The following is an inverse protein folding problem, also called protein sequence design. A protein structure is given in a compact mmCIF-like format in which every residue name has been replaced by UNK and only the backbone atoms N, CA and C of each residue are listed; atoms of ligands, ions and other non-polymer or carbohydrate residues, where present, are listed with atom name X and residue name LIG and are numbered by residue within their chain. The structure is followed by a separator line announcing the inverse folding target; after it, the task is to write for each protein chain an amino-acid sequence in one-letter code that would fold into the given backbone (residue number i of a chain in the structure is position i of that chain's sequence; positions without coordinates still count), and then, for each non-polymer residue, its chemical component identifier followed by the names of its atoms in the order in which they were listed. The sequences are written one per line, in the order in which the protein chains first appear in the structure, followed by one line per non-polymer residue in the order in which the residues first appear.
data_IF_086992613037
#
_entry.id   IF_086992613037
#
_cell.length_a   1.000
_cell.length_b   1.000
_cell.length_c   1.000
_cell.angle_alpha   90.00
_cell.angle_beta   90.00
_cell.angle_gamma   90.00
#
_symmetry.space_group_name_H-M   'P 1'
#
loop_
_entity.id
_entity.type
_entity.pdbx_description
1 polymer ?
#
# COMPACT_ATOMS: atom_id res chain seq x y z
N UNK A 1 11.21 -35.27 -11.04
CA UNK A 1 12.21 -36.12 -12.01
C UNK A 1 13.82 -35.67 -11.88
N UNK A 2 14.37 -34.06 -11.22
CA UNK A 2 15.54 -34.41 -11.35
C UNK A 2 16.70 -34.65 -10.10
N UNK A 3 15.93 -34.90 -9.11
CA UNK A 3 16.06 -36.01 -8.10
C UNK A 3 16.94 -37.77 -8.52
N UNK A 4 16.38 -37.91 -9.51
CA UNK A 4 16.91 -39.05 -10.40
C UNK A 4 18.02 -38.94 -11.27
N UNK A 5 19.01 -37.85 -11.29
CA UNK A 5 19.56 -36.95 -12.06
C UNK A 5 21.14 -37.17 -11.06
N UNK A 6 20.90 -36.94 -9.59
CA UNK A 6 21.99 -36.32 -9.45
C UNK A 6 22.37 -38.20 -8.96
N UNK A 7 21.41 -39.37 -8.50
CA UNK A 7 21.84 -40.57 -8.56
C UNK A 7 22.85 -41.26 -9.71
N UNK A 8 22.51 -40.55 -10.45
CA UNK A 8 23.65 -40.51 -12.32
C UNK A 8 24.50 -39.85 -12.43
N UNK A 9 25.24 -39.22 -10.96
CA UNK A 9 26.38 -38.07 -11.35
C UNK A 9 27.06 -37.12 -11.63
N UNK A 10 25.75 -36.69 -12.03
CA UNK A 10 25.62 -34.93 -12.03
C UNK A 10 25.26 -34.13 -11.11
N UNK A 11 26.37 -34.44 -9.98
CA UNK A 11 26.45 -33.42 -8.31
C UNK A 11 25.80 -31.93 -9.04
N UNK A 12 24.61 -31.34 -7.85
CA UNK A 12 24.58 -29.94 -7.61
C UNK A 12 23.69 -29.53 -8.82
N UNK A 13 22.93 -30.72 -9.63
CA UNK A 13 22.07 -29.55 -10.73
C UNK A 13 20.67 -29.41 -10.14
N UNK A 14 20.52 -30.13 -9.59
CA UNK A 14 19.18 -30.74 -8.20
C UNK A 14 19.30 -29.19 -7.15
N UNK A 15 20.19 -28.86 -6.95
CA UNK A 15 20.50 -27.29 -6.21
C UNK A 15 20.61 -26.17 -6.50
N UNK A 16 21.12 -26.18 -8.12
CA UNK A 16 20.96 -24.71 -9.06
C UNK A 16 19.62 -24.85 -9.33
N UNK A 17 18.93 -26.17 -9.56
CA UNK A 17 17.55 -25.90 -10.31
C UNK A 17 16.60 -25.39 -9.00
N UNK A 18 16.41 -26.09 -7.67
CA UNK A 18 15.94 -25.23 -6.43
C UNK A 18 16.35 -24.09 -6.38
N UNK A 19 17.41 -23.51 -6.29
CA UNK A 19 18.15 -22.25 -6.40
C UNK A 19 17.30 -21.25 -7.40
N UNK A 20 17.06 -21.88 -8.49
CA UNK A 20 16.54 -20.98 -9.21
C UNK A 20 15.28 -20.77 -9.53
N UNK A 21 14.80 -21.96 -8.86
CA UNK A 21 13.22 -22.01 -8.77
C UNK A 21 12.59 -21.39 -7.71
N UNK A 22 13.34 -21.15 -6.57
CA UNK A 22 13.42 -20.42 -5.48
C UNK A 22 13.85 -18.68 -6.02
N UNK A 23 15.03 -18.47 -6.50
CA UNK A 23 14.89 -16.79 -7.20
C UNK A 23 13.90 -16.87 -8.13
N UNK A 24 13.21 -18.08 -8.93
CA UNK A 24 12.40 -17.36 -10.01
C UNK A 24 11.06 -17.11 -9.23
N UNK A 25 10.80 -17.74 -8.11
CA UNK A 25 9.50 -17.62 -7.09
C UNK A 25 9.53 -16.16 -6.14
N UNK A 26 11.04 -15.88 -6.02
CA UNK A 26 11.23 -14.16 -5.56
C UNK A 26 10.83 -13.40 -6.16
N UNK A 27 11.68 -13.54 -7.88
CA UNK A 27 11.05 -13.09 -8.49
C UNK A 27 9.70 -12.53 -9.42
N UNK A 28 8.67 -13.16 -8.71
CA UNK A 28 7.55 -13.51 -9.53
C UNK A 28 6.43 -12.39 -9.13
N UNK A 29 6.69 -10.98 -8.36
CA UNK A 29 6.18 -9.95 -8.43
C UNK A 29 5.73 -9.34 -9.74
N UNK A 30 7.14 -9.60 -10.74
CA UNK A 30 7.22 -9.05 -12.00
C UNK A 30 6.58 -9.31 -13.53
N UNK A 31 6.10 -10.39 -13.27
CA UNK A 31 5.89 -11.21 -14.96
C UNK A 31 4.52 -11.90 -14.84
N UNK A 32 3.66 -10.81 -15.32
CA UNK A 32 3.44 -11.17 -16.57
C UNK A 32 1.94 -10.17 -17.16
N UNK A 33 1.12 -9.52 -16.35
CA UNK A 33 0.40 -8.69 -16.49
C UNK A 33 1.01 -7.33 -15.91
N UNK A 34 1.35 -6.16 -16.81
CA UNK A 34 0.88 -4.72 -16.37
C UNK A 34 -0.17 -4.71 -15.59
N UNK A 35 0.73 -4.52 -13.71
CA UNK A 35 0.02 -4.80 -12.92
C UNK A 35 -1.08 -4.03 -12.48
N UNK A 36 -2.72 -4.13 -13.19
CA UNK A 36 -3.83 -3.41 -12.77
C UNK A 36 -4.56 -3.85 -11.72
N UNK A 37 -3.79 -5.07 -10.93
CA UNK A 37 -4.38 -5.04 -9.64
C UNK A 37 -3.85 -4.43 -9.05
N UNK A 38 -2.23 -4.20 -8.18
CA UNK A 38 -1.56 -3.51 -7.57
C UNK A 38 -1.99 -1.96 -7.90
N UNK A 39 -1.84 -1.73 -9.45
CA UNK A 39 -2.63 -0.15 -9.22
C UNK A 39 -4.10 0.11 -8.77
N UNK A 40 -5.23 -0.89 -8.90
CA UNK A 40 -6.20 -1.05 -8.55
C UNK A 40 -6.03 -0.84 -6.98
N UNK A 41 -5.17 -1.43 -6.61
CA UNK A 41 -5.27 -1.17 -4.60
C UNK A 41 -4.14 -0.08 -4.57
N UNK A 42 -3.10 0.48 -4.82
CA UNK A 42 -3.02 2.07 -4.56
C UNK A 42 -3.83 3.42 -4.75
N UNK A 43 -4.87 2.73 -6.33
CA UNK A 43 -6.03 3.78 -6.40
C UNK A 43 -6.88 4.17 -5.15
N UNK A 44 -7.20 2.44 -4.81
CA UNK A 44 -8.43 2.68 -3.51
C UNK A 44 -7.85 3.04 -2.05
N UNK A 45 -6.17 3.18 -1.68
CA UNK A 45 -5.37 3.45 -0.92
C UNK A 45 -5.70 4.43 -0.88
N UNK A 46 -5.31 5.50 -1.79
CA UNK A 46 -5.28 6.84 -1.77
C UNK A 46 -6.73 7.40 -1.33
N UNK A 47 -7.86 6.96 -2.30
CA UNK A 47 -9.17 7.14 -2.08
C UNK A 47 -9.32 7.11 -0.56
N UNK A 48 -9.29 6.27 -0.16
CA UNK A 48 -9.44 6.13 1.33
C UNK A 48 -8.81 6.93 2.23
N UNK A 49 -7.38 7.24 2.25
CA UNK A 49 -6.40 8.09 2.48
C UNK A 49 -7.73 9.72 2.30
N UNK A 50 -8.33 10.15 1.24
CA UNK A 50 -8.90 11.34 1.25
C UNK A 50 -10.78 11.35 2.30
N UNK A 51 -10.53 10.05 2.07
CA UNK A 51 -11.94 9.77 3.45
C UNK A 51 -11.79 9.72 4.84
N UNK A 52 -10.49 9.49 4.95
CA UNK A 52 -10.05 9.39 6.40
C UNK A 52 -9.15 11.01 6.62
N UNK A 53 -9.10 11.64 5.42
CA UNK A 53 -8.23 12.96 5.79
C UNK A 53 -9.34 13.77 6.07
N UNK A 54 -10.39 13.71 5.20
CA UNK A 54 -11.38 15.12 5.06
C UNK A 54 -12.39 15.27 6.40
N UNK A 55 -12.57 14.22 7.42
CA UNK A 55 -13.46 14.79 8.34
C UNK A 55 -12.37 15.19 9.72
N UNK A 56 -10.66 15.46 9.43
CA UNK A 56 -9.99 15.22 10.82
C UNK A 56 -9.29 16.29 10.33
N UNK A 57 -8.64 16.90 9.23
CA UNK A 57 -7.65 18.19 9.14
C UNK A 57 -6.47 17.67 9.84
N UNK A 58 -5.80 16.47 9.09
CA UNK A 58 -4.79 16.10 9.78
C UNK A 58 -3.37 17.70 9.62
N UNK A 59 -2.97 17.89 11.06
CA UNK A 59 -2.29 18.49 11.43
C UNK A 59 -1.40 17.87 12.54
N UNK A 60 -1.66 17.20 13.29
CA UNK A 60 -1.25 15.91 14.65
C UNK A 60 -0.94 14.66 14.11
N UNK A 61 0.41 14.30 14.53
CA UNK A 61 1.30 13.01 14.24
C UNK A 61 -0.04 11.79 15.25
N UNK A 62 -0.45 10.88 14.20
CA UNK A 62 -1.83 10.55 15.01
C UNK A 62 -0.65 8.44 15.44
N UNK A 63 -1.03 8.27 16.53
CA UNK A 63 -0.47 7.03 16.75
C UNK A 63 -1.19 6.04 16.57
N UNK A 64 -0.41 4.69 16.25
CA UNK A 64 -0.75 3.30 15.55
C UNK A 64 -2.02 2.77 15.91
N UNK A 65 -2.62 3.37 17.70
CA UNK A 65 -4.24 3.09 18.06
C UNK A 65 -4.57 4.00 17.51
N UNK A 66 -4.56 4.95 17.03
CA UNK A 66 -5.94 6.36 16.75
C UNK A 66 -6.11 6.45 15.01
N UNK A 67 -4.89 5.60 14.68
CA UNK A 67 -5.15 5.31 13.49
C UNK A 67 -6.17 4.05 12.91
N UNK A 68 -5.74 2.89 13.81
CA UNK A 68 -6.50 1.94 13.36
C UNK A 68 -8.20 1.85 14.72
N UNK A 69 -8.04 2.68 15.04
CA UNK A 69 -9.39 3.13 15.79
C UNK A 69 -10.03 4.30 14.97
N UNK A 70 -9.30 4.97 14.36
CA UNK A 70 -9.73 5.79 13.19
C UNK A 70 -10.27 5.13 11.72
N UNK A 71 -9.68 3.94 11.44
CA UNK A 71 -9.75 3.62 10.73
C UNK A 71 -10.76 2.15 10.60
N UNK A 72 -10.90 1.74 11.79
CA UNK A 72 -11.65 0.41 12.12
C UNK A 72 -13.39 0.43 11.93
N UNK A 73 -13.90 1.49 11.53
CA UNK A 73 -15.23 1.79 11.27
C UNK A 73 -16.21 2.25 9.94
N UNK A 74 -15.14 2.64 9.03
CA UNK A 74 -15.80 2.78 7.48
C UNK A 74 -15.05 2.20 6.21
N UNK A 75 -16.42 1.54 6.15
CA UNK A 75 -16.61 0.61 5.21
C UNK A 75 -17.45 2.01 4.34
N UNK A 76 -16.55 2.02 3.01
CA UNK A 76 -16.64 3.04 1.88
C UNK A 76 -17.17 2.87 0.60
N UNK A 77 -18.29 3.61 0.37
CA UNK A 77 -18.25 2.73 -1.29
C UNK A 77 -18.28 3.92 -1.94
N UNK A 78 -17.17 3.45 -3.01
CA UNK A 78 -16.54 3.86 -4.21
C UNK A 78 -17.41 4.08 -5.66
N UNK A 79 -16.95 5.10 -6.49
CA UNK A 79 -17.88 4.73 -7.62
C UNK A 79 -16.75 4.06 -8.36
N UNK A 80 -16.90 3.16 -9.41
CA UNK A 80 -16.16 3.16 -10.61
C UNK A 80 -15.08 4.20 -10.73
N UNK A 81 -16.29 5.39 -11.44
CA UNK A 81 -15.18 6.35 -12.31
C UNK A 81 -14.40 6.96 -11.13
N UNK A 82 -14.01 7.08 -9.81
CA UNK A 82 -13.23 7.92 -8.90
C UNK A 82 -12.64 6.86 -9.05
N UNK A 83 -12.51 5.28 -8.70
CA UNK A 83 -11.35 4.70 -8.86
C UNK A 83 -10.61 4.52 -10.10
N UNK A 84 -11.22 4.74 -11.21
CA UNK A 84 -10.57 4.90 -12.68
C UNK A 84 -9.51 6.19 -12.43
N UNK A 85 -10.26 7.55 -12.25
CA UNK A 85 -9.54 8.49 -12.33
C UNK A 85 -8.48 8.30 -11.32
N UNK A 86 -8.70 7.78 -10.10
CA UNK A 86 -7.49 8.06 -8.80
C UNK A 86 -6.22 7.21 -9.18
N UNK A 87 -6.72 6.14 -10.16
CA UNK A 87 -6.01 5.21 -10.86
C UNK A 87 -4.75 5.57 -11.98
N UNK A 88 -5.38 6.59 -13.04
CA UNK A 88 -5.06 7.57 -14.00
C UNK A 88 -3.83 8.32 -13.01
N UNK A 89 -3.84 8.70 -11.80
CA UNK A 89 -2.88 9.74 -11.22
C UNK A 89 -2.15 8.89 -10.43
N UNK A 90 -2.34 7.87 -10.07
CA UNK A 90 -1.72 6.91 -9.36
C UNK A 90 -0.57 6.99 -10.41
N UNK A 91 -0.63 6.52 -11.98
CA UNK A 91 0.24 6.55 -12.96
C UNK A 91 0.96 7.25 -12.75
N UNK A 92 0.33 8.75 -13.28
CA UNK A 92 0.65 10.03 -12.96
C UNK A 92 2.07 10.28 -11.83
N UNK A 93 1.64 10.68 -10.90
CA UNK A 93 2.19 10.07 -9.79
C UNK A 93 3.40 9.99 -9.60
N UNK A 94 3.18 8.71 -9.61
CA UNK A 94 4.47 7.42 -9.99
C UNK A 94 5.15 7.12 -11.16
N UNK A 95 5.43 8.10 -12.04
CA UNK A 95 5.80 8.14 -12.62
C UNK A 95 5.44 6.86 -13.53
N UNK A 96 4.18 6.01 -13.57
CA UNK A 96 4.75 4.39 -13.96
C UNK A 96 4.73 4.56 -15.47
N UNK A 97 5.39 3.54 -16.06
CA UNK A 97 5.49 3.11 -17.42
C UNK A 97 3.93 2.57 -18.14
N UNK A 98 2.96 3.29 -17.71
CA UNK A 98 1.38 2.43 -17.98
C UNK A 98 0.91 3.34 -19.19
N UNK A 99 0.46 2.71 -19.88
CA UNK A 99 -0.48 3.46 -20.88
C UNK A 99 -2.06 3.57 -20.33
N UNK A 100 -2.42 4.94 -20.31
CA UNK A 100 -3.53 5.46 -19.53
C UNK A 100 -4.99 5.43 -20.23
N UNK A 101 -5.00 5.34 -21.70
CA UNK A 101 -5.84 4.75 -22.41
C UNK A 101 -6.40 3.31 -22.21
N UNK A 102 -5.27 2.37 -21.97
CA UNK A 102 -6.30 1.59 -21.41
C UNK A 102 -6.30 1.00 -19.78
N UNK A 103 -6.21 2.17 -19.30
CA UNK A 103 -7.04 2.09 -17.78
C UNK A 103 -8.27 2.55 -17.92
N UNK A 104 -8.97 1.99 -18.46
CA UNK A 104 -10.97 1.90 -18.76
C UNK A 104 -11.78 1.75 -17.29
N UNK A 105 -12.68 2.14 -17.20
CA UNK A 105 -13.53 1.66 -16.01
C UNK A 105 -14.19 0.00 -16.44
N UNK A 106 -14.33 -0.01 -17.41
CA UNK A 106 -14.65 -1.88 -17.51
C UNK A 106 -13.87 -2.41 -16.79
N UNK A 107 -12.17 -2.39 -16.93
CA UNK A 107 -11.57 -2.99 -16.61
C UNK A 107 -11.06 -3.09 -15.21
N UNK A 108 -10.69 -1.94 -14.28
CA UNK A 108 -11.16 -1.37 -12.97
C UNK A 108 -11.89 -2.49 -12.35
N UNK A 109 -13.40 -1.89 -12.63
CA UNK A 109 -14.60 -3.20 -12.38
C UNK A 109 -14.44 -4.61 -12.17
N UNK A 110 -13.19 -4.82 -13.16
CA UNK A 110 -13.24 -6.22 -13.60
C UNK A 110 -12.06 -6.85 -12.58
N UNK A 111 -11.28 -6.09 -12.42
CA UNK A 111 -10.36 -6.49 -11.47
C UNK A 111 -11.27 -6.29 -10.12
N UNK A 112 -11.76 -5.64 -9.96
CA UNK A 112 -12.43 -5.36 -8.02
C UNK A 112 -13.32 -6.40 -8.46
N UNK A 113 -14.44 -7.18 -9.18
CA UNK A 113 -14.98 -7.93 -9.68
C UNK A 113 -14.10 -9.66 -9.10
N UNK A 114 -12.76 -9.44 -10.10
CA UNK A 114 -11.71 -10.65 -9.34
C UNK A 114 -11.43 -10.69 -7.97
N UNK A 115 -11.04 -9.52 -7.46
CA UNK A 115 -10.72 -9.43 -6.01
C UNK A 115 -11.81 -9.42 -4.93
N UNK A 116 -13.21 -9.87 -5.10
CA UNK A 116 -14.36 -10.24 -4.46
C UNK A 116 -15.19 -8.55 -4.19
N UNK A 117 -14.62 -7.68 -4.14
CA UNK A 117 -15.18 -6.98 -3.78
C UNK A 117 -16.93 -6.75 -3.41
N UNK A 118 -17.40 -6.42 -3.05
CA UNK A 118 -18.77 -6.12 -3.18
C UNK A 118 -19.33 -4.86 -3.38
N UNK A 119 -20.83 -4.94 -4.92
CA UNK A 119 -21.17 -4.02 -4.91
C UNK A 119 -22.27 -3.37 -3.76
N UNK A 120 -22.41 -2.17 -3.29
CA UNK A 120 -23.72 -1.48 -2.29
C UNK A 120 -23.85 -0.34 -3.31
N UNK A 121 -25.15 0.17 -2.86
CA UNK A 121 -25.97 1.34 -2.80
C UNK A 121 -25.18 2.54 -2.04
N UNK A 122 -24.82 3.49 -2.51
CA UNK A 122 -24.29 4.86 -2.05
C UNK A 122 -25.00 5.19 -1.23
N UNK A 123 -24.92 6.15 -0.28
CA UNK A 123 -26.28 6.48 0.77
C UNK A 123 -26.08 8.04 0.09
N UNK A 124 -27.50 8.33 0.06
CA UNK A 124 -27.96 9.66 -0.23
C UNK A 124 -28.12 9.92 -2.11
N UNK A 125 -27.08 9.32 -2.72
CA UNK A 125 -27.07 9.42 -4.25
C UNK A 125 -28.02 8.07 -4.53
N UNK A 126 -28.41 7.00 -4.18
CA UNK A 126 -28.67 5.55 -4.49
C UNK A 126 -27.97 5.04 -6.20
N UNK A 127 -26.81 5.60 -6.46
CA UNK A 127 -25.58 5.29 -7.14
C UNK A 127 -25.31 3.51 -6.63
N UNK A 128 -24.89 2.85 -7.19
CA UNK A 128 -24.03 1.23 -6.76
C UNK A 128 -22.56 1.73 -7.12
N UNK A 129 -21.93 1.44 -6.12
CA UNK A 129 -20.32 1.75 -5.93
C UNK A 129 -19.64 0.23 -5.49
N UNK A 130 -18.97 -0.38 -5.21
CA UNK A 130 -18.02 -0.51 -4.12
C UNK A 130 -17.94 -0.41 -2.85
N UNK A 131 -18.12 -1.41 -2.01
CA UNK A 131 -18.00 -1.10 -0.59
C UNK A 131 -16.53 -1.66 -0.04
N UNK A 132 -16.15 -0.68 0.33
CA UNK A 132 -14.29 -0.84 0.55
C UNK A 132 -14.38 -1.13 1.69
N UNK A 133 -13.65 -2.15 2.42
CA UNK A 133 -13.34 -1.89 4.15
C UNK A 133 -12.11 -1.52 4.12
N UNK A 134 -11.16 -1.54 5.40
CA UNK A 134 -10.02 -1.56 5.55
C UNK A 134 -9.45 -3.28 5.52
N UNK A 135 -9.82 -3.66 5.72
CA UNK A 135 -9.52 -5.46 6.16
C UNK A 135 -9.12 -5.90 5.23
N UNK A 136 -10.23 -5.45 3.87
CA UNK A 136 -9.94 -5.75 2.48
C UNK A 136 -8.47 -5.35 2.03
N UNK A 137 -8.80 -3.89 2.24
CA UNK A 137 -7.20 -3.22 1.89
C UNK A 137 -5.48 -3.99 2.63
N UNK A 138 -5.95 -4.14 3.86
CA UNK A 138 -4.94 -4.79 4.39
C UNK A 138 -4.60 -6.45 3.92
N UNK A 139 -5.89 -7.08 3.66
CA UNK A 139 -5.56 -8.26 2.67
C UNK A 139 -5.13 -8.42 1.52
N UNK A 140 -5.58 -7.42 0.65
CA UNK A 140 -4.72 -7.03 -0.38
C UNK A 140 -3.38 -6.54 -0.72
N UNK A 141 -3.15 -5.24 0.09
CA UNK A 141 -2.08 -5.21 0.08
C UNK A 141 -0.81 -6.44 0.38
N UNK A 142 -1.08 -6.95 1.65
CA UNK A 142 -0.36 -7.77 2.21
C UNK A 142 -0.29 -8.86 1.07
N UNK A 143 -1.05 -8.99 0.73
CA UNK A 143 -0.83 -10.84 -0.96
C UNK A 143 -0.03 -10.06 -2.07
N UNK A 144 0.15 -8.62 -2.32
CA UNK A 144 0.77 -7.99 -3.11
C UNK A 144 2.08 -7.29 -2.84
N UNK A 145 2.44 -7.83 -1.60
CA UNK A 145 3.75 -7.19 -1.07
C UNK A 145 3.87 -5.82 -0.95
N UNK A 146 2.34 -5.35 -0.63
CA UNK A 146 2.93 -3.52 -0.21
C UNK A 146 2.49 -2.93 1.32
N UNK A 147 3.06 -2.25 1.64
CA UNK A 147 2.45 -1.78 3.13
C UNK A 147 1.47 -0.83 3.03
N UNK A 148 0.47 -0.70 3.49
CA UNK A 148 -0.66 -0.46 4.05
C UNK A 148 -0.51 1.01 4.44
N UNK A 149 0.24 1.29 4.87
CA UNK A 149 0.49 2.41 5.78
C UNK A 149 0.63 3.42 4.73
N UNK A 150 2.57 2.91 4.00
CA UNK A 150 2.72 3.92 3.00
C UNK A 150 1.73 4.20 2.02
N UNK A 151 1.24 3.12 1.43
CA UNK A 151 0.13 3.71 0.47
C UNK A 151 -0.85 5.06 0.78
N UNK A 152 -1.22 4.74 2.14
CA UNK A 152 -2.31 5.63 2.80
C UNK A 152 -1.52 6.86 3.17
N UNK A 153 -0.56 7.08 3.31
CA UNK A 153 0.70 8.30 3.33
C UNK A 153 0.73 8.15 4.97
N UNK A 154 0.87 7.37 5.67
CA UNK A 154 0.59 6.96 6.75
C UNK A 154 2.39 6.84 7.85
N UNK A 155 2.87 7.37 8.82
CA UNK A 155 3.62 6.75 9.34
C UNK A 155 3.66 5.29 9.74
N UNK A 156 4.71 4.65 9.43
CA UNK A 156 4.85 2.95 9.35
C UNK A 156 4.90 2.94 10.77
N UNK A 157 4.22 1.78 11.33
CA UNK A 157 3.87 1.73 12.49
C UNK A 157 5.51 1.21 13.54
N UNK A 158 6.28 0.64 12.68
CA UNK A 158 7.13 -0.18 13.23
C UNK A 158 8.67 0.58 13.14
N UNK A 159 8.66 2.25 12.81
CA UNK A 159 9.19 3.24 12.96
C UNK A 159 9.41 3.70 14.54
N UNK A 160 9.75 3.29 15.90
CA UNK A 160 9.85 4.08 16.66
C UNK A 160 10.63 5.11 16.19
N UNK A 161 10.81 6.37 16.36
CA UNK A 161 11.70 7.76 15.82
C UNK A 161 12.41 7.96 17.99
N UNK A 162 13.00 7.09 18.32
CA UNK A 162 14.23 7.73 19.42
C UNK A 162 14.73 9.11 18.90
N UNK A 163 14.04 9.64 19.47
CA UNK A 163 14.52 11.18 19.43
C UNK A 163 14.74 11.52 21.29
N UNK A 164 16.10 10.75 21.27
CA UNK A 164 16.93 11.17 22.72
C UNK A 164 17.43 12.93 22.51
N UNK A 165 16.30 13.67 22.78
CA UNK A 165 16.07 14.49 22.89
C UNK A 165 17.07 15.21 24.62
N UNK A 166 18.42 15.34 24.54
CA UNK A 166 19.32 15.70 25.56
C UNK A 166 19.21 17.22 25.33
N UNK A 167 18.42 17.88 26.53
CA UNK A 167 18.62 19.30 26.72
C UNK A 167 20.17 19.95 27.19
N UNK A 168 19.97 20.88 25.97
CA UNK A 168 21.42 22.17 25.81
C UNK A 168 21.22 22.52 27.05
N UNK A 169 21.74 22.97 28.26
CA UNK A 169 21.44 24.25 29.01
C UNK A 169 22.56 25.02 29.35
N UNK A 170 22.73 26.15 27.68
CA UNK A 170 23.16 27.20 28.46
C UNK A 170 22.56 27.90 29.43
N UNK A 171 23.74 28.29 30.32
CA UNK A 171 23.95 28.92 31.63
C UNK A 171 24.79 30.41 31.65
N UNK A 172 24.42 31.66 31.00
CA UNK A 172 25.48 32.35 30.78
C UNK A 172 26.02 33.23 32.12
N UNK A 173 27.46 33.67 32.39
CA UNK A 173 27.40 34.65 32.68
C UNK A 173 27.48 34.75 34.25
N UNK A 174 28.87 34.87 35.10
CA UNK A 174 29.49 35.96 36.15
C UNK A 174 30.23 36.56 35.35
N UNK A 175 30.44 37.52 35.46
CA UNK A 175 31.11 39.46 35.19
C UNK A 175 31.76 39.05 36.84
N UNK A 176 32.85 39.62 36.68
CA UNK A 176 33.55 40.03 37.44
C UNK A 176 35.40 40.54 37.23
N UNK A 177 35.57 41.54 36.96
CA UNK A 177 35.55 42.76 37.16
C UNK A 177 37.24 43.30 38.51
N UNK A 178 37.56 43.91 37.63
CA UNK A 178 38.52 45.16 37.82
C UNK A 178 40.28 44.61 38.63
N UNK A 179 40.96 45.22 37.93
CA UNK A 179 42.23 45.25 38.37
C UNK A 179 43.40 44.13 38.70
#
# INVERSE_FOLDING_TARGET
MARWLDDKGVSGLWHRLEQLAIDYQQERPNLELSDYTALTIRALCRLMATKISAPFGISDVYDVSDIRQMMGKGEFVFLTKYITSQAHKVIEDDELDLDTDKITSRKIGRVLGTMRFVKEREPGTGNRGWKVGLDDLERWTTAYGMSLFKELGLPDPNVTNVTDVTNVTQDEDVLAGVL
#
